data_IF_706137754233
#
_entry.id   IF_706137754233
#
_cell.length_a   1.000
_cell.length_b   1.000
_cell.length_c   1.000
_cell.angle_alpha   90.00
_cell.angle_beta   90.00
_cell.angle_gamma   90.00
#
_symmetry.space_group_name_H-M   'P 1'
#
loop_
_entity.id
_entity.type
_entity.pdbx_description
1 polymer ?
2 non-polymer ?
3 non-polymer ?
4 water ?
#
# COMPACT_ATOMS: atom_id res chain seq x y z
N UNK A 1 4.51 -11.09 -22.08
CA UNK A 1 4.36 -10.02 -21.09
C UNK A 1 5.16 -10.20 -19.80
N UNK A 2 6.20 -9.38 -19.70
CA UNK A 2 7.03 -9.50 -18.51
C UNK A 2 6.80 -8.32 -17.60
N UNK A 3 6.44 -8.66 -16.36
CA UNK A 3 6.14 -7.64 -15.43
C UNK A 3 7.04 -7.73 -14.21
N UNK A 4 7.50 -6.57 -13.69
CA UNK A 4 8.33 -6.62 -12.49
C UNK A 4 7.58 -5.88 -11.38
N UNK A 5 7.40 -6.52 -10.26
CA UNK A 5 6.66 -5.92 -9.12
C UNK A 5 7.62 -5.69 -7.97
N UNK A 6 7.84 -4.43 -7.64
CA UNK A 6 8.73 -4.23 -6.52
C UNK A 6 7.91 -4.33 -5.22
N UNK A 7 8.58 -4.75 -4.11
CA UNK A 7 7.86 -4.81 -2.85
C UNK A 7 6.80 -5.88 -2.84
N UNK A 8 6.93 -6.86 -3.74
CA UNK A 8 5.99 -7.95 -3.89
C UNK A 8 5.94 -8.95 -2.70
N UNK A 9 6.82 -8.80 -1.68
CA UNK A 9 6.74 -9.71 -0.56
C UNK A 9 6.14 -8.98 0.64
N UNK A 10 5.65 -7.77 0.38
CA UNK A 10 5.01 -6.96 1.44
C UNK A 10 3.51 -7.23 1.49
N UNK A 11 2.80 -6.44 2.27
CA UNK A 11 1.38 -6.61 2.40
C UNK A 11 0.60 -6.48 1.10
N UNK A 12 0.54 -5.26 0.59
CA UNK A 12 -0.26 -5.05 -0.65
C UNK A 12 0.33 -5.74 -1.90
N UNK A 13 1.66 -5.62 -2.04
CA UNK A 13 2.33 -6.16 -3.21
C UNK A 13 2.10 -7.65 -3.34
N UNK A 14 2.16 -8.37 -2.20
CA UNK A 14 1.96 -9.83 -2.25
C UNK A 14 0.53 -10.19 -2.69
N UNK A 15 -0.41 -9.38 -2.24
CA UNK A 15 -1.80 -9.57 -2.62
C UNK A 15 -1.91 -9.32 -4.15
N UNK A 16 -1.29 -8.22 -4.63
CA UNK A 16 -1.33 -7.99 -6.04
C UNK A 16 -0.76 -9.17 -6.81
N UNK A 17 0.39 -9.68 -6.34
CA UNK A 17 1.00 -10.80 -7.07
C UNK A 17 0.13 -12.06 -7.05
N UNK A 18 -0.42 -12.34 -5.88
CA UNK A 18 -1.24 -13.52 -5.73
C UNK A 18 -2.45 -13.45 -6.62
N UNK A 19 -3.08 -12.26 -6.66
CA UNK A 19 -4.30 -12.08 -7.47
C UNK A 19 -3.98 -12.20 -8.94
N UNK A 20 -2.87 -11.58 -9.28
CA UNK A 20 -2.46 -11.61 -10.65
C UNK A 20 -2.24 -13.04 -11.11
N UNK A 21 -1.43 -13.75 -10.31
CA UNK A 21 -1.11 -15.14 -10.67
C UNK A 21 -2.36 -15.99 -10.67
N UNK A 22 -3.30 -15.63 -9.82
CA UNK A 22 -4.55 -16.35 -9.77
C UNK A 22 -5.47 -16.05 -10.94
N UNK A 23 -5.16 -15.02 -11.75
CA UNK A 23 -6.00 -14.69 -12.90
C UNK A 23 -7.12 -13.67 -12.66
N UNK A 24 -7.00 -12.92 -11.58
CA UNK A 24 -7.99 -11.93 -11.24
C UNK A 24 -7.97 -10.74 -12.16
N UNK A 25 -6.87 -10.58 -12.92
CA UNK A 25 -6.74 -9.44 -13.81
C UNK A 25 -6.48 -9.88 -15.23
N UNK A 26 -7.51 -10.37 -15.84
CA UNK A 26 -7.50 -10.86 -17.21
C UNK A 26 -6.86 -9.90 -18.23
N UNK A 27 -7.06 -8.61 -18.00
CA UNK A 27 -6.52 -7.59 -18.89
C UNK A 27 -5.06 -7.29 -18.70
N UNK A 28 -4.48 -7.96 -17.71
CA UNK A 28 -3.08 -7.77 -17.43
C UNK A 28 -2.36 -9.08 -17.75
N UNK A 29 -1.82 -9.12 -18.93
CA UNK A 29 -1.10 -10.30 -19.39
C UNK A 29 0.19 -10.45 -18.57
N UNK A 30 0.31 -11.58 -17.92
CA UNK A 30 1.48 -11.79 -17.10
C UNK A 30 2.06 -13.16 -17.32
N UNK A 31 2.83 -13.31 -18.39
CA UNK A 31 3.41 -14.60 -18.63
C UNK A 31 4.62 -14.77 -17.74
N UNK A 32 5.25 -13.66 -17.45
CA UNK A 32 6.44 -13.66 -16.60
C UNK A 32 6.27 -12.53 -15.61
N UNK A 33 6.38 -12.94 -14.35
CA UNK A 33 6.28 -12.07 -13.18
C UNK A 33 7.54 -12.17 -12.33
N UNK A 34 8.23 -11.03 -12.17
CA UNK A 34 9.43 -10.99 -11.37
C UNK A 34 9.06 -10.16 -10.14
N UNK A 35 9.36 -10.64 -8.97
CA UNK A 35 9.08 -9.88 -7.79
C UNK A 35 10.43 -9.45 -7.26
N UNK A 36 10.58 -8.15 -6.98
CA UNK A 36 11.87 -7.64 -6.44
C UNK A 36 11.58 -7.09 -5.03
N UNK A 37 12.22 -7.71 -4.01
CA UNK A 37 11.90 -7.28 -2.65
C UNK A 37 13.14 -7.51 -1.81
N UNK A 38 13.52 -6.49 -1.00
CA UNK A 38 14.70 -6.55 -0.21
C UNK A 38 14.50 -7.29 1.10
N UNK A 39 13.27 -7.69 1.39
CA UNK A 39 13.05 -8.40 2.62
C UNK A 39 13.47 -7.64 3.87
N UNK A 40 12.89 -6.47 4.04
CA UNK A 40 13.12 -5.70 5.25
C UNK A 40 12.25 -6.37 6.34
N UNK A 41 12.12 -5.72 7.50
CA UNK A 41 11.29 -6.27 8.57
C UNK A 41 9.88 -6.51 8.10
N UNK A 42 9.49 -5.82 7.02
CA UNK A 42 8.14 -5.91 6.49
C UNK A 42 7.98 -6.92 5.34
N UNK A 43 9.10 -7.35 4.74
CA UNK A 43 8.97 -8.29 3.60
C UNK A 43 8.89 -9.72 4.14
N UNK A 44 8.04 -10.59 3.57
CA UNK A 44 7.93 -11.92 4.15
C UNK A 44 7.69 -12.93 3.09
N UNK A 45 8.63 -13.85 2.98
CA UNK A 45 8.49 -14.89 1.95
C UNK A 45 7.23 -15.66 2.14
N UNK A 46 6.76 -15.76 3.39
CA UNK A 46 5.52 -16.51 3.55
C UNK A 46 4.34 -15.89 2.82
N UNK A 47 4.41 -14.59 2.55
CA UNK A 47 3.31 -13.93 1.86
C UNK A 47 3.16 -14.43 0.44
N UNK A 48 4.23 -15.03 -0.09
CA UNK A 48 4.18 -15.55 -1.45
C UNK A 48 4.17 -17.07 -1.45
N UNK A 49 4.09 -17.69 -0.25
CA UNK A 49 4.12 -19.13 -0.22
C UNK A 49 3.10 -19.80 -1.11
N UNK A 50 1.91 -19.21 -1.18
CA UNK A 50 0.91 -19.86 -2.03
C UNK A 50 1.22 -19.92 -3.50
N UNK A 51 2.12 -19.05 -3.99
CA UNK A 51 2.49 -18.99 -5.40
C UNK A 51 3.93 -19.36 -5.71
N UNK A 52 4.61 -19.77 -4.64
CA UNK A 52 6.01 -20.18 -4.66
C UNK A 52 6.46 -21.05 -5.86
N UNK A 53 5.69 -22.12 -6.14
CA UNK A 53 5.99 -23.05 -7.23
C UNK A 53 5.47 -22.69 -8.58
N UNK A 54 4.82 -21.53 -8.70
CA UNK A 54 4.30 -21.09 -9.98
C UNK A 54 5.44 -20.83 -10.96
N UNK A 55 5.47 -21.58 -12.08
CA UNK A 55 6.55 -21.42 -13.03
C UNK A 55 6.60 -20.03 -13.60
N UNK A 56 5.53 -19.24 -13.52
CA UNK A 56 5.63 -17.89 -14.06
C UNK A 56 6.29 -16.88 -13.12
N UNK A 57 6.55 -17.27 -11.86
CA UNK A 57 7.12 -16.36 -10.87
C UNK A 57 8.59 -16.51 -10.64
N UNK A 58 9.27 -15.38 -10.66
CA UNK A 58 10.67 -15.29 -10.34
C UNK A 58 10.79 -14.31 -9.20
N UNK A 59 11.30 -14.77 -8.11
CA UNK A 59 11.53 -13.98 -6.90
C UNK A 59 12.98 -13.55 -6.81
N UNK A 60 13.19 -12.23 -6.73
CA UNK A 60 14.50 -11.64 -6.65
C UNK A 60 14.69 -10.96 -5.32
N UNK A 61 15.52 -11.51 -4.44
CA UNK A 61 15.80 -10.92 -3.12
C UNK A 61 16.85 -9.82 -3.42
N UNK A 62 16.40 -8.57 -3.48
CA UNK A 62 17.30 -7.48 -3.83
C UNK A 62 16.61 -6.15 -3.62
N UNK A 63 17.38 -5.08 -3.84
CA UNK A 63 16.93 -3.74 -3.53
C UNK A 63 16.69 -2.83 -4.70
N UNK A 64 15.68 -1.96 -4.57
CA UNK A 64 15.40 -1.01 -5.64
C UNK A 64 16.52 0.04 -5.82
N UNK A 65 17.36 0.13 -4.78
CA UNK A 65 18.43 1.11 -4.80
C UNK A 65 19.64 0.56 -5.54
N UNK A 66 19.60 -0.72 -5.90
CA UNK A 66 20.69 -1.42 -6.58
C UNK A 66 20.60 -1.29 -8.10
N UNK A 67 21.26 -0.25 -8.64
CA UNK A 67 21.21 0.05 -10.07
C UNK A 67 21.70 -1.07 -10.98
N UNK A 68 22.74 -1.71 -10.51
CA UNK A 68 23.30 -2.81 -11.31
C UNK A 68 22.34 -3.95 -11.44
N UNK A 69 21.73 -4.30 -10.34
CA UNK A 69 20.79 -5.38 -10.36
C UNK A 69 19.64 -5.04 -11.27
N UNK A 70 19.12 -3.81 -11.07
CA UNK A 70 18.02 -3.40 -11.91
C UNK A 70 18.33 -3.41 -13.40
N UNK A 71 19.49 -2.90 -13.72
CA UNK A 71 19.87 -2.82 -15.13
C UNK A 71 19.83 -4.21 -15.79
N UNK A 72 19.97 -5.23 -14.98
CA UNK A 72 19.91 -6.54 -15.52
C UNK A 72 18.50 -7.07 -15.46
N UNK A 73 17.89 -6.97 -14.26
CA UNK A 73 16.54 -7.48 -14.12
C UNK A 73 15.48 -6.76 -14.95
N UNK A 74 15.74 -5.53 -15.38
CA UNK A 74 14.69 -4.87 -16.13
C UNK A 74 14.78 -5.15 -17.62
N UNK A 75 15.77 -5.93 -18.04
CA UNK A 75 15.88 -6.21 -19.46
C UNK A 75 14.66 -6.90 -20.04
N UNK A 76 14.05 -6.27 -21.07
CA UNK A 76 12.86 -6.78 -21.71
C UNK A 76 11.60 -6.72 -20.81
N UNK A 77 11.65 -5.97 -19.70
CA UNK A 77 10.45 -5.87 -18.86
C UNK A 77 9.51 -4.83 -19.50
N UNK A 78 8.24 -5.22 -19.64
CA UNK A 78 7.25 -4.33 -20.25
C UNK A 78 6.64 -3.33 -19.29
N UNK A 79 6.56 -3.77 -18.04
CA UNK A 79 5.95 -2.91 -17.07
C UNK A 79 6.41 -3.21 -15.65
N UNK A 80 6.36 -2.14 -14.87
CA UNK A 80 6.71 -2.24 -13.48
C UNK A 80 5.53 -1.80 -12.60
N UNK A 81 5.22 -2.54 -11.53
CA UNK A 81 4.26 -2.12 -10.50
C UNK A 81 5.12 -1.88 -9.24
N UNK A 82 5.22 -0.63 -8.78
CA UNK A 82 6.14 -0.31 -7.71
C UNK A 82 5.51 -0.12 -6.35
N UNK A 83 5.63 -1.14 -5.46
CA UNK A 83 5.06 -1.01 -4.16
C UNK A 83 6.14 -0.88 -3.14
N UNK A 84 7.41 -1.23 -3.51
CA UNK A 84 8.47 -1.19 -2.51
C UNK A 84 8.59 0.18 -1.83
N UNK A 85 8.60 0.21 -0.48
CA UNK A 85 8.71 1.43 0.28
C UNK A 85 8.77 1.11 1.76
N UNK A 86 9.22 2.12 2.53
CA UNK A 86 9.13 2.10 4.01
C UNK A 86 7.70 2.68 4.20
N UNK A 87 6.74 1.93 4.83
CA UNK A 87 5.32 2.35 4.90
C UNK A 87 4.68 2.80 6.22
N UNK A 88 5.46 2.79 7.31
CA UNK A 88 4.85 3.16 8.58
C UNK A 88 5.18 4.53 9.13
N UNK A 89 4.14 5.35 9.31
CA UNK A 89 4.36 6.72 9.82
C UNK A 89 5.18 6.75 11.12
N UNK A 90 4.83 5.83 12.06
CA UNK A 90 5.53 5.82 13.35
C UNK A 90 7.03 5.63 13.18
N UNK A 91 7.39 4.66 12.31
CA UNK A 91 8.80 4.45 12.10
C UNK A 91 9.44 5.70 11.49
N UNK A 92 8.67 6.39 10.62
CA UNK A 92 9.18 7.61 9.96
C UNK A 92 9.42 8.74 10.95
N UNK A 93 8.64 8.75 12.02
CA UNK A 93 8.89 9.80 12.99
C UNK A 93 10.14 9.46 13.84
N UNK A 94 10.26 8.16 14.16
CA UNK A 94 11.39 7.68 14.98
C UNK A 94 12.74 7.70 14.25
N UNK A 95 12.76 7.34 12.96
CA UNK A 95 14.00 7.30 12.19
C UNK A 95 13.57 7.67 10.77
N UNK A 96 13.63 8.95 10.47
CA UNK A 96 13.20 9.42 9.17
C UNK A 96 14.07 9.12 7.94
N UNK A 97 15.37 9.04 8.12
CA UNK A 97 16.24 8.91 6.98
C UNK A 97 15.91 7.81 6.02
N UNK A 98 15.61 6.62 6.56
CA UNK A 98 15.34 5.48 5.69
C UNK A 98 14.18 5.70 4.69
N UNK A 99 13.29 6.58 5.11
CA UNK A 99 12.13 6.92 4.30
C UNK A 99 12.57 7.70 3.06
N UNK A 100 13.48 8.65 3.23
CA UNK A 100 13.94 9.32 2.00
C UNK A 100 14.78 8.36 1.17
N UNK A 101 15.64 7.57 1.85
CA UNK A 101 16.47 6.65 1.10
C UNK A 101 15.67 5.64 0.32
N UNK A 102 14.73 4.96 0.98
CA UNK A 102 13.97 3.99 0.19
C UNK A 102 12.92 4.59 -0.71
N UNK A 103 12.16 5.51 -0.19
CA UNK A 103 11.05 6.07 -0.94
C UNK A 103 11.42 7.05 -2.04
N UNK A 104 12.26 8.00 -1.76
CA UNK A 104 12.61 8.93 -2.81
C UNK A 104 13.82 8.45 -3.65
N UNK A 105 14.94 8.21 -3.00
CA UNK A 105 16.10 7.76 -3.77
C UNK A 105 15.84 6.44 -4.46
N UNK A 106 15.15 5.55 -3.77
CA UNK A 106 14.82 4.24 -4.37
C UNK A 106 13.93 4.36 -5.59
N UNK A 107 12.96 5.27 -5.52
CA UNK A 107 12.12 5.50 -6.68
C UNK A 107 12.93 6.08 -7.87
N UNK A 108 13.80 7.07 -7.57
CA UNK A 108 14.58 7.68 -8.64
C UNK A 108 15.46 6.62 -9.33
N UNK A 109 16.12 5.79 -8.50
CA UNK A 109 16.97 4.76 -9.11
C UNK A 109 16.13 3.87 -9.99
N UNK A 110 15.01 3.45 -9.43
CA UNK A 110 14.13 2.58 -10.18
C UNK A 110 13.68 3.21 -11.49
N UNK A 111 13.20 4.45 -11.43
CA UNK A 111 12.72 5.10 -12.65
C UNK A 111 13.84 5.38 -13.66
N UNK A 112 15.03 5.71 -13.17
CA UNK A 112 16.10 5.92 -14.14
C UNK A 112 16.47 4.57 -14.82
N UNK A 113 16.50 3.50 -14.05
CA UNK A 113 16.83 2.21 -14.65
C UNK A 113 15.73 1.80 -15.61
N UNK A 114 14.47 2.20 -15.32
CA UNK A 114 13.37 1.87 -16.23
C UNK A 114 13.59 2.55 -17.54
N UNK A 115 14.05 3.79 -17.47
CA UNK A 115 14.31 4.55 -18.70
C UNK A 115 15.43 3.88 -19.45
N UNK A 116 16.49 3.51 -18.72
CA UNK A 116 17.65 2.90 -19.37
C UNK A 116 17.36 1.56 -20.00
N UNK A 117 16.33 0.89 -19.49
CA UNK A 117 15.92 -0.42 -19.97
C UNK A 117 14.75 -0.37 -20.93
N UNK A 118 14.25 0.80 -21.27
CA UNK A 118 13.18 0.86 -22.21
C UNK A 118 11.89 0.25 -21.70
N UNK A 119 11.64 0.27 -20.35
CA UNK A 119 10.40 -0.29 -19.79
C UNK A 119 9.19 0.48 -20.28
N UNK A 120 8.18 -0.18 -20.83
CA UNK A 120 7.02 0.52 -21.37
C UNK A 120 6.17 1.37 -20.45
N UNK A 121 5.87 0.85 -19.29
CA UNK A 121 5.06 1.61 -18.38
C UNK A 121 5.32 1.22 -16.96
N UNK A 122 5.00 2.20 -16.11
CA UNK A 122 5.16 2.06 -14.67
C UNK A 122 3.97 2.58 -13.90
N UNK A 123 3.59 1.84 -12.86
CA UNK A 123 2.51 2.27 -11.99
C UNK A 123 3.21 2.51 -10.66
N UNK A 124 3.26 3.78 -10.25
CA UNK A 124 3.91 4.19 -9.00
C UNK A 124 2.83 4.27 -7.91
N UNK A 125 2.92 3.38 -6.90
CA UNK A 125 1.95 3.25 -5.85
C UNK A 125 2.20 4.23 -4.73
N UNK A 126 1.22 5.12 -4.55
CA UNK A 126 1.27 6.16 -3.60
C UNK A 126 0.08 6.23 -2.64
N UNK A 127 0.07 7.29 -1.80
CA UNK A 127 -0.89 7.39 -0.74
C UNK A 127 -1.59 8.73 -0.61
N UNK A 128 -2.76 8.63 0.00
CA UNK A 128 -3.52 9.83 0.25
C UNK A 128 -2.80 10.79 1.25
N UNK A 129 -1.80 10.30 2.00
CA UNK A 129 -1.15 11.13 3.02
C UNK A 129 -0.42 12.33 2.46
N UNK A 130 -0.09 12.27 1.13
CA UNK A 130 0.62 13.41 0.51
C UNK A 130 -0.20 14.72 0.64
N UNK A 131 -1.51 14.57 0.89
CA UNK A 131 -2.38 15.75 0.93
C UNK A 131 -2.55 16.37 2.30
N UNK A 132 -1.91 15.75 3.32
CA UNK A 132 -1.95 16.25 4.69
C UNK A 132 -3.19 15.78 5.49
N UNK A 133 -4.03 16.72 5.91
CA UNK A 133 -5.24 16.45 6.68
C UNK A 133 -6.37 17.32 6.09
N UNK A 134 -7.59 16.80 6.11
CA UNK A 134 -8.76 17.47 5.55
C UNK A 134 -9.96 17.36 6.56
N UNK A 135 -10.37 18.52 7.06
CA UNK A 135 -11.48 18.64 8.02
C UNK A 135 -12.81 18.25 7.46
N UNK A 136 -13.06 18.71 6.24
CA UNK A 136 -14.31 18.37 5.66
C UNK A 136 -14.15 18.28 4.18
N UNK A 137 -14.92 17.40 3.58
CA UNK A 137 -14.75 17.25 2.16
C UNK A 137 -13.72 16.12 1.89
N UNK A 138 -13.39 15.94 0.60
CA UNK A 138 -12.47 14.89 0.10
C UNK A 138 -11.52 15.50 -0.89
N UNK A 139 -10.34 14.91 -0.98
CA UNK A 139 -9.37 15.43 -1.90
C UNK A 139 -9.55 14.87 -3.28
N UNK A 140 -9.23 15.67 -4.26
CA UNK A 140 -9.23 15.21 -5.63
C UNK A 140 -7.72 15.18 -6.03
N UNK A 141 -7.47 14.66 -7.23
CA UNK A 141 -6.12 14.50 -7.77
C UNK A 141 -5.39 15.83 -7.94
N UNK A 142 -6.11 16.92 -7.89
CA UNK A 142 -5.45 18.20 -8.04
C UNK A 142 -5.18 18.87 -6.70
N UNK A 143 -5.57 18.18 -5.64
CA UNK A 143 -5.37 18.71 -4.32
C UNK A 143 -3.88 18.96 -4.12
N UNK A 144 -3.56 19.93 -3.28
CA UNK A 144 -2.15 20.27 -3.02
C UNK A 144 -1.40 19.23 -2.18
N UNK A 145 -0.11 19.16 -2.43
CA UNK A 145 0.72 18.25 -1.66
C UNK A 145 1.11 18.95 -0.39
N UNK A 146 0.58 18.46 0.72
CA UNK A 146 0.85 19.09 2.00
C UNK A 146 1.08 18.02 3.01
N UNK A 147 2.09 17.18 2.76
CA UNK A 147 2.45 16.07 3.65
C UNK A 147 2.86 16.55 5.03
N UNK A 148 2.46 15.89 6.10
CA UNK A 148 2.88 16.39 7.43
C UNK A 148 3.91 15.52 8.16
N UNK A 149 4.09 14.25 7.77
CA UNK A 149 5.05 13.31 8.43
C UNK A 149 6.21 13.04 7.45
N UNK A 150 7.35 12.57 7.98
CA UNK A 150 8.46 12.23 7.12
C UNK A 150 8.00 11.13 6.12
N UNK A 151 7.15 10.17 6.56
CA UNK A 151 6.70 9.18 5.63
C UNK A 151 5.92 9.85 4.52
N UNK A 152 4.92 10.65 4.84
CA UNK A 152 4.15 11.29 3.79
C UNK A 152 4.97 12.17 2.84
N UNK A 153 5.92 12.93 3.37
CA UNK A 153 6.76 13.78 2.54
C UNK A 153 7.66 12.94 1.64
N UNK A 154 8.03 11.74 2.08
CA UNK A 154 8.87 10.88 1.26
C UNK A 154 8.08 10.31 0.10
N UNK A 155 6.83 9.92 0.38
CA UNK A 155 6.00 9.45 -0.70
C UNK A 155 5.74 10.58 -1.71
N UNK A 156 5.39 11.78 -1.19
CA UNK A 156 5.14 12.93 -2.05
C UNK A 156 6.39 13.24 -2.89
N UNK A 157 7.58 13.17 -2.30
CA UNK A 157 8.79 13.43 -3.08
C UNK A 157 8.94 12.39 -4.17
N UNK A 158 8.50 11.12 -3.91
CA UNK A 158 8.64 10.07 -4.88
C UNK A 158 7.69 10.32 -6.01
N UNK A 159 6.51 10.83 -5.68
CA UNK A 159 5.51 11.15 -6.71
C UNK A 159 6.06 12.22 -7.64
N UNK A 160 6.77 13.18 -7.06
CA UNK A 160 7.36 14.26 -7.87
C UNK A 160 8.48 13.74 -8.76
N UNK A 161 9.22 12.75 -8.27
CA UNK A 161 10.24 12.18 -9.10
C UNK A 161 9.54 11.50 -10.26
N UNK A 162 8.42 10.81 -9.97
CA UNK A 162 7.72 10.13 -11.07
C UNK A 162 7.30 11.15 -12.15
N UNK A 163 6.78 12.30 -11.71
CA UNK A 163 6.35 13.31 -12.69
C UNK A 163 7.52 13.74 -13.55
N UNK A 164 8.64 14.05 -12.88
CA UNK A 164 9.79 14.49 -13.63
C UNK A 164 10.27 13.45 -14.64
N UNK A 165 10.18 12.15 -14.29
CA UNK A 165 10.59 11.13 -15.25
C UNK A 165 9.70 11.11 -16.48
N UNK A 166 8.41 11.30 -16.22
CA UNK A 166 7.47 11.36 -17.32
C UNK A 166 7.73 12.63 -18.16
N UNK A 167 7.85 13.81 -17.55
CA UNK A 167 8.04 15.07 -18.26
C UNK A 167 9.38 15.25 -18.95
N UNK A 168 10.43 14.68 -18.35
CA UNK A 168 11.75 14.87 -18.96
C UNK A 168 12.10 13.81 -19.95
N UNK A 169 11.83 12.58 -19.52
CA UNK A 169 12.23 11.48 -20.34
C UNK A 169 11.15 10.81 -21.13
N UNK A 170 9.90 11.20 -20.98
CA UNK A 170 8.88 10.50 -21.73
C UNK A 170 8.46 9.16 -21.11
N UNK A 171 8.92 8.87 -19.89
CA UNK A 171 8.50 7.62 -19.29
C UNK A 171 7.01 7.60 -18.97
N UNK A 172 6.37 6.51 -19.38
CA UNK A 172 4.96 6.35 -19.13
C UNK A 172 4.80 5.86 -17.73
N UNK A 173 4.70 6.77 -16.80
CA UNK A 173 4.50 6.43 -15.41
C UNK A 173 3.11 7.01 -14.99
N UNK A 174 2.31 6.14 -14.33
CA UNK A 174 0.99 6.48 -13.79
C UNK A 174 1.10 6.38 -12.25
N UNK A 175 0.46 7.29 -11.53
CA UNK A 175 0.54 7.32 -10.09
C UNK A 175 -0.80 7.02 -9.47
N UNK A 176 -0.81 6.15 -8.46
CA UNK A 176 -2.06 5.88 -7.78
C UNK A 176 -1.93 6.40 -6.35
N UNK A 177 -3.05 6.85 -5.76
CA UNK A 177 -3.05 7.30 -4.33
C UNK A 177 -4.25 6.63 -3.68
N UNK A 178 -4.01 5.97 -2.56
CA UNK A 178 -5.08 5.25 -1.93
C UNK A 178 -5.13 5.55 -0.44
N UNK A 179 -6.28 5.17 0.13
CA UNK A 179 -6.51 5.33 1.57
C UNK A 179 -5.98 4.16 2.37
N UNK A 180 -6.26 4.10 3.67
CA UNK A 180 -5.77 2.95 4.45
C UNK A 180 -6.30 1.63 3.97
N UNK A 181 -5.36 0.73 3.72
CA UNK A 181 -5.78 -0.61 3.32
C UNK A 181 -5.84 -1.54 4.55
N UNK A 182 -6.59 -2.63 4.42
CA UNK A 182 -6.65 -3.64 5.44
C UNK A 182 -6.88 -4.98 4.72
N UNK A 183 -6.54 -6.06 5.45
CA UNK A 183 -6.71 -7.37 4.88
C UNK A 183 -5.67 -8.36 5.42
N UNK A 184 -5.78 -9.61 4.98
CA UNK A 184 -4.84 -10.63 5.41
C UNK A 184 -3.44 -10.22 4.94
N UNK A 185 -2.49 -10.64 5.77
CA UNK A 185 -1.07 -10.45 5.61
C UNK A 185 -0.61 -9.06 5.86
N UNK A 186 -1.40 -8.26 6.52
CA UNK A 186 -0.90 -6.93 6.84
C UNK A 186 0.00 -7.08 8.09
N UNK A 187 1.16 -6.42 8.11
CA UNK A 187 2.07 -6.52 9.26
C UNK A 187 1.40 -5.97 10.52
N UNK A 188 1.54 -6.70 11.61
CA UNK A 188 0.90 -6.27 12.87
C UNK A 188 1.38 -4.98 13.53
N UNK A 189 2.24 -4.18 12.89
CA UNK A 189 2.58 -2.93 13.51
C UNK A 189 1.44 -1.94 13.16
N UNK A 190 0.63 -2.28 12.12
CA UNK A 190 -0.50 -1.43 11.65
C UNK A 190 -1.74 -1.60 12.54
N UNK A 191 -2.53 -0.52 12.64
CA UNK A 191 -3.69 -0.47 13.53
C UNK A 191 -4.58 -1.71 13.65
N UNK A 192 -5.20 -2.11 12.55
CA UNK A 192 -6.10 -3.26 12.66
C UNK A 192 -5.44 -4.56 13.13
N UNK A 193 -4.39 -5.00 12.40
CA UNK A 193 -3.76 -6.23 12.86
C UNK A 193 -3.21 -6.09 14.26
N UNK A 194 -2.69 -4.91 14.60
CA UNK A 194 -2.15 -4.76 15.92
C UNK A 194 -3.22 -4.99 16.96
N UNK A 195 -4.35 -4.28 16.81
CA UNK A 195 -5.42 -4.35 17.77
C UNK A 195 -6.05 -5.73 17.75
N UNK A 196 -6.28 -6.31 16.57
CA UNK A 196 -6.90 -7.66 16.59
C UNK A 196 -6.00 -8.71 17.28
N UNK A 197 -4.68 -8.66 16.97
CA UNK A 197 -3.76 -9.65 17.57
C UNK A 197 -3.53 -9.37 19.05
N UNK A 198 -3.60 -8.09 19.45
CA UNK A 198 -3.44 -7.79 20.86
C UNK A 198 -4.59 -8.43 21.63
N UNK A 199 -5.79 -8.29 21.10
CA UNK A 199 -6.99 -8.88 21.73
C UNK A 199 -6.80 -10.39 21.73
N UNK A 200 -6.31 -10.96 20.62
CA UNK A 200 -6.11 -12.42 20.58
C UNK A 200 -5.15 -12.87 21.67
N UNK A 201 -4.17 -12.03 21.99
CA UNK A 201 -3.20 -12.35 23.03
C UNK A 201 -3.69 -11.93 24.40
N UNK A 202 -4.90 -11.37 24.49
CA UNK A 202 -5.44 -10.92 25.79
C UNK A 202 -4.82 -9.61 26.32
N UNK A 203 -4.19 -8.88 25.41
CA UNK A 203 -3.55 -7.60 25.71
C UNK A 203 -4.43 -6.35 25.52
N UNK A 204 -3.84 -5.20 25.80
CA UNK A 204 -4.53 -3.93 25.67
C UNK A 204 -4.26 -3.36 24.30
N UNK A 205 -5.08 -2.36 23.99
CA UNK A 205 -5.04 -1.64 22.74
C UNK A 205 -4.62 -0.19 22.98
N UNK A 206 -3.44 0.16 22.47
CA UNK A 206 -2.95 1.50 22.63
C UNK A 206 -3.54 2.46 21.61
N UNK A 207 -4.59 3.14 22.08
CA UNK A 207 -5.33 4.11 21.30
C UNK A 207 -4.67 5.50 21.35
N UNK A 208 -4.05 5.97 20.26
CA UNK A 208 -3.38 7.27 20.30
C UNK A 208 -4.28 8.45 20.56
N UNK A 209 -3.77 9.32 21.43
CA UNK A 209 -4.49 10.56 21.75
C UNK A 209 -5.91 10.28 22.18
N UNK A 210 -6.88 10.89 21.49
CA UNK A 210 -8.26 10.67 21.87
C UNK A 210 -9.00 9.73 20.91
N UNK A 211 -8.29 9.16 19.95
CA UNK A 211 -9.03 8.28 19.05
C UNK A 211 -10.00 8.98 18.10
N UNK A 212 -9.93 10.31 18.00
CA UNK A 212 -10.88 10.98 17.11
C UNK A 212 -10.44 11.05 15.66
N UNK A 213 -9.19 10.67 15.41
CA UNK A 213 -8.67 10.68 14.04
C UNK A 213 -9.51 9.85 13.10
N UNK A 214 -9.71 10.41 11.92
CA UNK A 214 -10.49 9.74 10.90
C UNK A 214 -9.69 9.18 9.78
N UNK A 215 -9.97 7.93 9.43
CA UNK A 215 -9.32 7.22 8.33
C UNK A 215 -10.38 6.59 7.40
N UNK A 216 -10.07 6.48 6.11
CA UNK A 216 -10.91 5.87 5.11
C UNK A 216 -10.29 4.49 4.89
N UNK A 217 -11.09 3.42 4.90
CA UNK A 217 -10.55 2.06 4.80
C UNK A 217 -11.01 1.39 3.53
N UNK A 218 -10.11 0.64 2.91
CA UNK A 218 -10.42 -0.09 1.67
C UNK A 218 -9.77 -1.47 1.82
N UNK A 219 -10.44 -2.52 1.39
CA UNK A 219 -9.82 -3.80 1.48
C UNK A 219 -8.76 -3.84 0.40
N UNK A 220 -7.64 -4.42 0.74
CA UNK A 220 -6.55 -4.48 -0.26
C UNK A 220 -6.95 -5.11 -1.60
N UNK A 221 -7.91 -6.02 -1.54
CA UNK A 221 -8.28 -6.59 -2.83
C UNK A 221 -8.78 -5.51 -3.79
N UNK A 222 -9.55 -4.55 -3.22
CA UNK A 222 -10.09 -3.45 -4.05
C UNK A 222 -8.96 -2.54 -4.55
N UNK A 223 -8.02 -2.22 -3.65
CA UNK A 223 -6.91 -1.39 -4.07
C UNK A 223 -6.15 -2.03 -5.23
N UNK A 224 -5.86 -3.33 -5.05
CA UNK A 224 -5.09 -4.02 -6.07
C UNK A 224 -5.77 -4.04 -7.41
N UNK A 225 -7.09 -4.20 -7.35
CA UNK A 225 -7.86 -4.22 -8.59
C UNK A 225 -7.80 -2.83 -9.27
N UNK A 226 -7.84 -1.76 -8.46
CA UNK A 226 -7.76 -0.41 -8.99
C UNK A 226 -6.40 -0.23 -9.65
N UNK A 227 -5.34 -0.78 -9.01
CA UNK A 227 -4.01 -0.65 -9.61
C UNK A 227 -3.96 -1.38 -10.93
N UNK A 228 -4.55 -2.59 -10.96
CA UNK A 228 -4.55 -3.37 -12.21
C UNK A 228 -5.30 -2.61 -13.33
N UNK A 229 -6.39 -1.91 -12.98
CA UNK A 229 -7.14 -1.11 -13.97
C UNK A 229 -6.28 0.06 -14.47
N UNK A 230 -5.51 0.71 -13.58
CA UNK A 230 -4.65 1.81 -13.99
C UNK A 230 -3.53 1.27 -14.88
N UNK A 231 -2.97 0.14 -14.51
CA UNK A 231 -1.92 -0.44 -15.29
C UNK A 231 -2.40 -0.78 -16.67
N UNK A 232 -3.61 -1.34 -16.74
CA UNK A 232 -4.06 -1.71 -18.06
C UNK A 232 -4.61 -0.56 -18.87
N UNK A 233 -5.22 0.43 -18.22
CA UNK A 233 -5.80 1.48 -19.04
C UNK A 233 -5.59 2.90 -18.64
N UNK A 234 -4.69 3.13 -17.73
CA UNK A 234 -4.47 4.51 -17.37
C UNK A 234 -3.69 5.25 -18.47
N UNK A 235 -3.40 6.50 -18.22
CA UNK A 235 -2.71 7.30 -19.17
C UNK A 235 -1.44 7.83 -18.58
N UNK A 236 -0.41 7.93 -19.47
CA UNK A 236 0.86 8.44 -19.01
C UNK A 236 0.81 9.75 -18.22
N UNK A 237 1.51 9.78 -17.10
CA UNK A 237 1.61 10.95 -16.25
C UNK A 237 0.39 11.22 -15.40
N UNK A 238 -0.70 10.48 -15.56
CA UNK A 238 -1.90 10.79 -14.76
C UNK A 238 -1.86 10.24 -13.31
N UNK A 239 -2.55 10.90 -12.38
CA UNK A 239 -2.71 10.49 -10.99
C UNK A 239 -4.14 9.98 -10.87
N UNK A 240 -4.29 8.88 -10.15
CA UNK A 240 -5.60 8.27 -9.89
C UNK A 240 -5.84 7.87 -8.44
N UNK A 241 -6.88 8.43 -7.86
CA UNK A 241 -7.23 8.08 -6.49
C UNK A 241 -7.99 6.74 -6.53
N UNK A 242 -7.69 5.86 -5.54
CA UNK A 242 -8.36 4.57 -5.41
C UNK A 242 -8.83 4.62 -3.98
N UNK A 243 -10.14 4.77 -3.81
CA UNK A 243 -10.65 4.83 -2.46
C UNK A 243 -11.44 3.59 -2.00
N UNK A 244 -11.81 3.65 -0.73
CA UNK A 244 -12.58 2.52 -0.23
C UNK A 244 -13.98 3.01 0.16
N UNK A 245 -14.10 4.33 0.35
CA UNK A 245 -15.38 4.83 0.72
C UNK A 245 -15.50 5.00 2.27
N UNK A 246 -15.71 3.90 3.00
CA UNK A 246 -15.82 3.89 4.48
C UNK A 246 -14.89 4.71 5.40
N UNK A 247 -15.43 5.79 5.99
CA UNK A 247 -14.69 6.67 6.88
C UNK A 247 -15.05 6.39 8.33
N UNK A 248 -14.05 6.22 9.19
CA UNK A 248 -14.32 5.93 10.61
C UNK A 248 -13.37 6.66 11.56
N UNK A 249 -13.83 7.02 12.77
CA UNK A 249 -12.88 7.53 13.71
C UNK A 249 -12.16 6.27 14.23
N UNK A 250 -10.91 6.43 14.70
CA UNK A 250 -10.20 5.28 15.26
C UNK A 250 -10.96 4.71 16.45
N UNK A 251 -11.70 5.58 17.14
CA UNK A 251 -12.49 5.11 18.27
C UNK A 251 -13.64 4.19 17.76
N UNK A 252 -14.29 4.64 16.70
CA UNK A 252 -15.36 3.83 16.16
C UNK A 252 -14.85 2.48 15.76
N UNK A 253 -13.73 2.51 15.04
CA UNK A 253 -13.12 1.28 14.53
C UNK A 253 -12.71 0.33 15.65
N UNK A 254 -12.16 0.92 16.70
CA UNK A 254 -11.78 0.13 17.85
C UNK A 254 -13.04 -0.59 18.39
N UNK A 255 -14.13 0.17 18.54
CA UNK A 255 -15.36 -0.45 19.04
C UNK A 255 -15.79 -1.66 18.17
N UNK A 256 -15.69 -1.47 16.85
CA UNK A 256 -16.04 -2.51 15.88
C UNK A 256 -15.12 -3.73 16.09
N UNK A 257 -13.81 -3.43 16.26
CA UNK A 257 -12.89 -4.50 16.50
C UNK A 257 -13.23 -5.23 17.80
N UNK A 258 -13.49 -4.46 18.85
CA UNK A 258 -13.81 -5.12 20.12
C UNK A 258 -14.99 -6.04 19.93
N UNK A 259 -16.05 -5.50 19.32
CA UNK A 259 -17.27 -6.26 19.09
C UNK A 259 -16.97 -7.55 18.35
N UNK A 260 -16.21 -7.43 17.30
CA UNK A 260 -15.85 -8.60 16.52
C UNK A 260 -15.18 -9.67 17.35
N UNK A 261 -14.43 -9.27 18.38
CA UNK A 261 -13.74 -10.29 19.13
C UNK A 261 -14.34 -10.60 20.50
N UNK A 262 -15.51 -10.03 20.81
CA UNK A 262 -16.20 -10.23 22.08
C UNK A 262 -15.45 -9.59 23.23
N UNK A 263 -14.78 -8.51 22.94
CA UNK A 263 -14.03 -7.90 24.01
C UNK A 263 -14.68 -6.57 24.36
N UNK A 264 -14.19 -5.83 25.34
CA UNK A 264 -14.82 -4.57 25.69
C UNK A 264 -13.85 -3.45 25.88
N UNK A 265 -14.37 -2.26 26.18
CA UNK A 265 -13.51 -1.08 26.35
C UNK A 265 -12.43 -1.16 27.39
N UNK A 266 -12.68 -2.06 28.33
CA UNK A 266 -11.70 -2.20 29.34
C UNK A 266 -10.35 -2.63 28.79
N UNK A 267 -10.32 -3.18 27.58
CA UNK A 267 -9.02 -3.57 27.01
C UNK A 267 -8.24 -2.39 26.38
N UNK A 268 -8.88 -1.21 26.28
CA UNK A 268 -8.27 -0.03 25.66
C UNK A 268 -7.46 0.82 26.62
N UNK A 269 -6.43 1.43 26.07
CA UNK A 269 -5.58 2.28 26.84
C UNK A 269 -5.30 3.53 26.03
N UNK A 270 -5.59 4.68 26.62
CA UNK A 270 -5.29 5.95 26.00
C UNK A 270 -3.77 6.17 26.15
N UNK A 271 -3.04 6.43 25.04
CA UNK A 271 -1.58 6.63 25.10
C UNK A 271 -1.31 7.97 24.42
N UNK A 272 -0.12 8.52 24.61
CA UNK A 272 0.23 9.78 24.02
C UNK A 272 -0.04 9.72 22.52
N UNK A 273 -0.46 10.88 22.00
CA UNK A 273 -0.75 10.98 20.60
C UNK A 273 0.53 10.94 19.75
N UNK A 274 0.37 10.48 18.50
CA UNK A 274 1.44 10.49 17.54
C UNK A 274 1.81 11.98 17.25
N UNK A 275 3.12 12.27 17.15
CA UNK A 275 3.52 13.66 16.83
C UNK A 275 3.02 14.04 15.41
N UNK A 276 2.39 15.21 15.32
CA UNK A 276 1.90 15.71 14.05
C UNK A 276 0.79 14.87 13.43
N UNK A 277 0.17 14.05 14.26
CA UNK A 277 -0.90 13.13 13.82
C UNK A 277 -1.93 13.81 12.94
N UNK A 278 -2.14 13.28 11.74
CA UNK A 278 -3.12 13.81 10.80
C UNK A 278 -4.50 13.52 11.30
N UNK A 279 -5.34 14.55 11.38
CA UNK A 279 -6.67 14.36 11.90
C UNK A 279 -7.65 13.57 11.05
N UNK A 280 -7.59 13.78 9.73
CA UNK A 280 -8.52 13.10 8.87
C UNK A 280 -8.06 13.01 7.44
N UNK A 281 -8.35 11.86 6.86
CA UNK A 281 -8.06 11.61 5.47
C UNK A 281 -9.38 11.33 4.80
N UNK A 282 -9.57 11.85 3.58
CA UNK A 282 -10.78 11.60 2.82
C UNK A 282 -10.50 11.81 1.34
N UNK A 283 -10.66 10.77 0.50
CA UNK A 283 -10.35 10.87 -0.95
C UNK A 283 -11.56 10.80 -1.81
N UNK A 284 -11.51 11.56 -2.86
CA UNK A 284 -12.56 11.52 -3.83
C UNK A 284 -12.10 10.61 -4.97
N UNK A 285 -12.86 9.57 -5.25
CA UNK A 285 -12.51 8.63 -6.32
C UNK A 285 -13.35 8.74 -7.61
N UNK A 286 -13.94 9.91 -7.93
CA UNK A 286 -14.71 10.00 -9.15
C UNK A 286 -13.89 9.84 -10.43
N UNK A 287 -12.61 10.32 -10.40
CA UNK A 287 -11.81 10.21 -11.60
C UNK A 287 -11.64 8.81 -12.14
N UNK A 288 -11.13 7.97 -11.23
CA UNK A 288 -10.93 6.60 -11.61
C UNK A 288 -12.26 5.93 -11.92
N UNK A 289 -13.35 6.35 -11.26
CA UNK A 289 -14.63 5.71 -11.56
C UNK A 289 -15.08 6.09 -12.95
N UNK A 290 -15.05 7.39 -13.19
CA UNK A 290 -15.46 7.80 -14.50
C UNK A 290 -14.51 7.44 -15.63
N UNK A 291 -13.22 7.42 -15.40
CA UNK A 291 -12.36 7.09 -16.51
C UNK A 291 -12.03 5.61 -16.68
N UNK A 292 -11.95 4.90 -15.55
CA UNK A 292 -11.58 3.49 -15.67
C UNK A 292 -12.64 2.54 -15.11
N UNK A 293 -13.74 3.04 -14.59
CA UNK A 293 -14.73 2.09 -14.13
C UNK A 293 -14.48 1.45 -12.76
N UNK A 294 -13.58 2.03 -11.96
CA UNK A 294 -13.38 1.43 -10.66
C UNK A 294 -14.25 2.00 -9.55
N UNK A 295 -14.70 1.05 -8.74
CA UNK A 295 -15.46 1.25 -7.52
C UNK A 295 -15.17 0.08 -6.59
N UNK A 296 -15.08 0.40 -5.28
CA UNK A 296 -14.82 -0.64 -4.30
C UNK A 296 -15.98 -1.57 -4.29
N UNK A 297 -15.62 -2.83 -4.22
CA UNK A 297 -16.54 -3.95 -4.21
C UNK A 297 -16.63 -4.77 -2.95
N UNK A 298 -15.70 -4.60 -2.04
CA UNK A 298 -15.75 -5.36 -0.79
C UNK A 298 -16.32 -4.51 0.32
N UNK A 299 -17.48 -4.92 0.89
CA UNK A 299 -18.03 -4.11 1.98
C UNK A 299 -17.20 -4.29 3.21
N UNK A 300 -17.08 -3.17 3.93
CA UNK A 300 -16.32 -3.22 5.15
C UNK A 300 -16.74 -4.34 6.08
N UNK A 301 -18.04 -4.49 6.30
CA UNK A 301 -18.47 -5.54 7.21
C UNK A 301 -17.97 -6.93 6.80
N UNK A 302 -18.08 -7.20 5.51
CA UNK A 302 -17.65 -8.49 5.06
C UNK A 302 -16.15 -8.60 5.09
N UNK A 303 -15.51 -7.60 4.50
CA UNK A 303 -14.08 -7.63 4.40
C UNK A 303 -13.47 -7.73 5.76
N UNK A 304 -14.04 -6.99 6.69
CA UNK A 304 -13.46 -7.03 8.03
C UNK A 304 -13.65 -8.39 8.73
N UNK A 305 -14.83 -8.91 8.60
CA UNK A 305 -15.04 -10.21 9.22
C UNK A 305 -14.03 -11.25 8.77
N UNK A 306 -13.81 -11.25 7.48
CA UNK A 306 -12.88 -12.20 6.89
C UNK A 306 -11.44 -11.97 7.35
N UNK A 307 -11.05 -10.69 7.49
CA UNK A 307 -9.73 -10.31 7.93
C UNK A 307 -9.49 -10.81 9.37
N UNK A 308 -10.48 -10.51 10.23
CA UNK A 308 -10.36 -10.96 11.62
C UNK A 308 -10.24 -12.48 11.69
N UNK A 309 -11.06 -13.15 10.91
CA UNK A 309 -10.98 -14.59 10.91
C UNK A 309 -9.60 -15.05 10.47
N UNK A 310 -9.05 -14.34 9.44
CA UNK A 310 -7.73 -14.66 8.95
C UNK A 310 -6.73 -14.58 10.08
N UNK A 311 -6.76 -13.49 10.85
CA UNK A 311 -5.82 -13.36 11.96
C UNK A 311 -6.06 -14.46 13.00
N UNK A 312 -7.32 -14.79 13.28
CA UNK A 312 -7.57 -15.87 14.22
C UNK A 312 -6.91 -17.15 13.77
N UNK A 313 -6.97 -17.41 12.47
CA UNK A 313 -6.44 -18.64 11.97
C UNK A 313 -4.97 -18.68 11.62
N UNK A 314 -4.29 -17.54 11.70
CA UNK A 314 -2.90 -17.53 11.27
C UNK A 314 -1.90 -17.00 12.27
N UNK A 315 -2.02 -17.43 13.53
CA UNK A 315 -1.11 -17.01 14.62
C UNK A 315 0.31 -17.29 14.25
N UNK A 316 0.50 -18.41 13.55
CA UNK A 316 1.84 -18.85 13.13
C UNK A 316 2.50 -17.84 12.23
N UNK A 317 1.62 -17.11 11.53
CA UNK A 317 2.15 -16.07 10.66
C UNK A 317 2.47 -14.80 11.43
N UNK A 318 1.54 -14.30 12.24
CA UNK A 318 1.80 -13.04 12.92
C UNK A 318 2.61 -13.02 14.16
N UNK A 319 2.52 -14.14 14.86
CA UNK A 319 3.23 -14.24 16.12
C UNK A 319 4.71 -13.89 16.00
N UNK A 320 5.38 -14.49 15.00
CA UNK A 320 6.79 -14.21 14.85
C UNK A 320 7.09 -12.73 14.55
N UNK A 321 6.13 -11.98 14.01
CA UNK A 321 6.28 -10.59 13.64
C UNK A 321 6.16 -9.61 14.76
N UNK A 322 5.47 -10.03 15.80
CA UNK A 322 5.30 -9.19 16.96
C UNK A 322 6.51 -9.30 17.89
X LIG B 1 4.69 -3.00 3.66
X LIG B 1 5.40 -2.25 4.75
X LIG B 1 3.69 -4.13 3.93
X LIG B 1 5.74 -3.68 2.69
X LIG B 1 6.83 -2.92 2.07
X LIG B 1 7.55 -3.94 1.20
X LIG B 1 8.60 -3.29 0.44
X LIG B 1 8.24 -5.04 1.99
X LIG B 1 7.97 -6.33 1.43
X LIG B 1 9.73 -4.62 1.97
X LIG B 1 10.64 -5.74 2.15
X LIG B 1 9.82 -4.01 0.58
X LIG B 1 10.92 -3.02 0.55
X LIG B 1 11.17 -2.02 1.45
X LIG B 1 12.24 -1.29 1.09
X LIG B 1 12.74 -1.92 -0.06
X LIG B 1 13.84 -1.62 -0.91
X LIG B 1 14.71 -0.62 -0.69
X LIG B 1 13.98 -2.41 -2.03
X LIG B 1 13.09 -3.43 -2.24
X LIG B 1 12.07 -3.80 -1.51
X LIG B 1 11.93 -2.98 -0.42
X LIG B 1 3.94 -1.93 2.77
X LIG B 1 2.47 -2.02 2.12
X LIG B 1 2.29 -3.30 1.39
X LIG B 1 1.48 -1.56 3.20
X LIG B 1 2.62 -0.77 1.12
X LIG B 1 2.87 -1.01 -0.29
X LIG B 1 2.94 0.32 -0.98
X LIG B 1 1.62 0.90 -0.95
X LIG B 1 3.87 1.38 -0.37
X LIG B 1 4.49 2.19 -1.41
X LIG B 1 2.92 2.26 0.47
X LIG B 1 3.48 3.59 0.59
X LIG B 1 1.68 2.21 -0.41
X LIG B 1 0.44 2.45 0.32
X LIG B 1 0.08 1.73 1.41
X LIG B 1 -1.22 1.87 2.05
X LIG B 1 -1.51 1.04 3.25
X LIG B 1 -2.60 1.24 3.80
X LIG B 1 -0.64 0.09 3.71
X LIG B 1 -2.20 2.87 1.56
X LIG B 1 -1.66 3.60 0.39
X LIG B 1 -0.47 3.42 -0.15
X LIG C 1 -3.72 6.49 4.62
X LIG C 1 -2.86 5.68 3.76
X LIG C 1 -1.82 5.14 4.74
X LIG C 1 -2.50 4.23 5.65
X LIG C 1 -0.69 4.43 4.04
X LIG C 1 -0.02 5.37 3.19
X LIG C 1 0.24 3.97 5.15
X LIG C 1 1.35 3.31 4.53
X LIG C 1 -0.52 3.03 6.10
X LIG C 1 0.38 2.58 7.13
X LIG C 1 -1.68 3.78 6.75
X LIG C 1 -1.22 5.03 7.53
X LIG C 1 -1.77 5.31 8.91
X LIG C 1 -3.22 5.93 8.81
X LIG C 1 -0.72 6.16 9.63
X LIG C 1 -1.86 3.87 9.56
X LIG C 1 -1.58 3.21 11.05
X LIG C 1 -0.22 3.41 11.58
X LIG C 1 -1.93 1.77 10.92
X LIG C 1 -2.58 4.03 11.98
X LIG C 1 -3.95 4.16 11.64
X LIG C 1 -4.56 5.09 12.65
X LIG C 1 -4.58 4.44 13.93
X LIG C 1 -3.79 6.36 12.87
X LIG C 1 -4.71 7.41 13.11
X LIG C 1 -2.94 6.14 14.13
X LIG C 1 -3.84 5.16 14.89
X LIG C 1 -3.12 4.19 15.72
X LIG C 1 -2.16 3.41 15.11
X LIG C 1 -1.48 2.49 15.76
X LIG C 1 -0.44 1.66 15.01
X LIG C 1 -3.44 4.07 17.06
X LIG C 1 -4.29 4.73 17.65
X LIG C 1 -2.70 3.13 17.70
X LIG C 1 -1.72 2.30 17.16
X LIG C 1 -1.14 1.52 17.89
#
# INVERSE_FOLDING_TARGET
>A
MRLLVTGGAGFIGSHFVRQLLAGAYPDVPADEVIVLDSLTYAGNRANLAPVDADPRLRFVHGDIRDAGLLARELRGVDAIVHFAAESHVDRSIAGASVFTETNVQGTQTLLQCAVDAGVGRVVHVSTNQVYGSIDSGSWTESSPLEPNSPYAASKAGSDLVARAYHRTYGLDVRITRCCNNYGPYQHPEKLIPLFVTNLLDGGTLPLYGDGANVREWVHTDDHCRGIALVLAGGRAGEIYHIGGGLELTNRELTGILLDSLGADWSSVRKVADRKGHDLRYSLDGGKIERELGYRPQVSFADGLARTVRWYRENRGWWEPLKATAPQLPATAVEVSA
>B hetero
1 NAD PA O1A O2A O5B C5B C4B O4B C3B O3B C2B O2B C1B N9A C8A N7A C5A C6A N6A N1A C2A N3A C4A O3 PN O1N O2N O5D C5D C4D O4D C3D O3D C2D O2D C1D N1N C2N C3N C7N O7N N7N C4N C5N C6N
>C hetero
1 DAU O6 C6 C5 O5 C4 O4 C3 O3 C2 O2 C1 O1 P2 O3P O4P OPP P O1P O2P O5' C5' C4' O4' C3' O3' C2' C1' N11 C61 C51 C5A C21 O21 N31 C41 O41
#
